data_IF_694564006512
#
_entry.id   IF_694564006512
#
_cell.length_a   1.000
_cell.length_b   1.000
_cell.length_c   1.000
_cell.angle_alpha   90.00
_cell.angle_beta   90.00
_cell.angle_gamma   90.00
#
_symmetry.space_group_name_H-M   'P 1'
#
loop_
_entity.id
_entity.type
_entity.pdbx_description
1 polymer ?
#
# COMPACT_ATOMS: atom_id res chain seq x y z
N UNK A 1 -11.83 31.97 15.37
CA UNK A 1 -11.64 31.23 14.16
C UNK A 1 -12.76 30.31 13.88
N UNK A 2 -13.14 29.21 14.74
CA UNK A 2 -14.11 27.99 14.12
C UNK A 2 -15.36 28.57 14.32
N UNK A 3 -16.12 29.56 15.29
CA UNK A 3 -17.36 30.24 14.82
C UNK A 3 -17.51 31.09 14.05
N UNK A 4 -16.03 31.81 13.04
CA UNK A 4 -16.32 32.06 12.06
C UNK A 4 -16.76 31.48 10.61
N UNK A 5 -16.42 30.13 10.49
CA UNK A 5 -17.10 29.33 9.36
C UNK A 5 -17.76 28.58 9.49
N UNK A 6 -18.47 28.30 10.81
CA UNK A 6 -19.83 27.70 11.11
C UNK A 6 -20.72 28.01 10.36
N UNK A 7 -21.33 28.57 9.75
CA UNK A 7 -22.33 29.25 8.68
C UNK A 7 -21.34 29.85 6.92
N UNK A 8 -19.70 29.65 7.14
CA UNK A 8 -19.23 29.89 5.50
C UNK A 8 -20.00 28.88 4.42
N UNK A 9 -20.61 27.47 4.76
CA UNK A 9 -20.90 26.42 3.61
C UNK A 9 -22.47 26.44 3.70
N UNK A 10 -23.15 27.99 3.97
CA UNK A 10 -24.10 27.48 3.92
C UNK A 10 -24.76 27.68 2.21
N UNK A 11 -25.92 27.69 1.52
CA UNK A 11 -26.68 27.55 0.49
C UNK A 11 -27.21 29.29 0.30
N UNK A 12 -27.34 29.84 0.98
CA UNK A 12 -28.10 31.02 1.35
C UNK A 12 -27.53 32.37 0.91
N UNK A 13 -27.36 32.85 0.15
CA UNK A 13 -26.36 34.14 0.44
C UNK A 13 -24.81 33.83 0.19
N UNK A 14 -24.25 32.34 -0.61
CA UNK A 14 -23.10 32.40 -0.57
C UNK A 14 -22.44 32.94 -1.80
N UNK A 15 -23.19 33.94 -2.53
CA UNK A 15 -23.01 34.27 -4.12
C UNK A 15 -23.75 35.47 -4.53
N UNK A 16 -24.02 36.22 -3.52
CA UNK A 16 -24.02 37.73 -3.82
C UNK A 16 -23.55 38.65 -5.08
N UNK A 17 -24.50 39.37 -5.36
CA UNK A 17 -24.10 40.35 -6.82
C UNK A 17 -23.38 41.29 -6.94
N UNK A 18 -22.96 41.65 -5.36
CA UNK A 18 -22.17 42.76 -4.90
C UNK A 18 -21.48 42.33 -3.66
N UNK A 19 -19.97 42.71 -4.09
CA UNK A 19 -19.10 42.32 -2.93
C UNK A 19 -18.27 43.24 -1.72
N UNK A 20 -18.91 42.98 -0.70
CA UNK A 20 -18.15 44.13 0.45
C UNK A 20 -17.13 43.68 1.10
N UNK A 21 -16.83 44.30 1.90
CA UNK A 21 -15.69 43.74 3.06
C UNK A 21 -16.54 43.06 4.21
N UNK A 22 -17.64 42.99 4.60
CA UNK A 22 -18.81 42.53 5.40
C UNK A 22 -19.43 40.86 4.38
N UNK A 23 -19.69 41.01 3.11
CA UNK A 23 -20.36 40.03 2.55
C UNK A 23 -19.46 39.85 0.91
N UNK A 24 -18.99 38.54 1.47
CA UNK A 24 -18.01 38.00 -0.03
C UNK A 24 -18.47 36.73 0.11
N UNK A 25 -18.65 37.08 -1.19
CA UNK A 25 -19.28 35.11 -1.99
C UNK A 25 -18.43 34.26 -1.42
N UNK A 26 -18.71 32.80 -1.25
CA UNK A 26 -17.69 31.69 -1.44
C UNK A 26 -17.04 31.36 -2.62
N UNK A 27 -18.45 31.60 -3.37
CA UNK A 27 -18.75 30.76 -5.01
C UNK A 27 -19.45 31.82 -5.87
N UNK A 28 -19.25 32.09 -7.46
CA UNK A 28 -19.87 32.76 -8.12
C UNK A 28 -21.22 32.01 -8.91
N UNK A 29 -21.13 29.99 -8.43
CA UNK A 29 -21.35 29.45 -9.56
C UNK A 29 -22.66 29.19 -8.66
N UNK A 30 -24.51 29.01 -9.02
CA UNK A 30 -25.72 28.54 -8.56
C UNK A 30 -25.58 27.24 -8.05
N UNK A 31 -25.79 26.97 -6.62
CA UNK A 31 -25.87 25.77 -5.76
C UNK A 31 -26.86 24.67 -6.80
N UNK A 32 -26.38 23.90 -7.33
CA UNK A 32 -27.40 22.38 -8.12
C UNK A 32 -26.88 21.57 -7.38
N UNK A 33 -28.27 20.69 -7.43
CA UNK A 33 -28.26 19.24 -7.23
C UNK A 33 -27.01 18.13 -7.85
N UNK A 34 -26.23 18.55 -9.36
CA UNK A 34 -25.65 18.39 -10.44
C UNK A 34 -24.09 18.07 -10.21
N UNK A 35 -22.87 17.45 -9.21
CA UNK A 35 -22.19 17.75 -8.91
C UNK A 35 -20.96 17.54 -9.76
N UNK A 36 -21.30 16.48 -10.75
CA UNK A 36 -20.35 16.28 -12.03
C UNK A 36 -21.02 16.72 -13.46
N UNK A 37 -21.66 18.15 -13.29
CA UNK A 37 -21.83 18.85 -14.73
C UNK A 37 -22.36 17.94 -15.62
N UNK A 38 -22.82 16.79 -15.62
CA UNK A 38 -23.25 15.84 -16.80
C UNK A 38 -24.52 16.45 -16.91
N UNK A 39 -25.30 17.20 -16.51
CA UNK A 39 -26.86 17.92 -16.60
C UNK A 39 -28.34 16.90 -16.45
N UNK A 40 -27.99 15.63 -15.59
CA UNK A 40 -28.35 14.93 -15.31
C UNK A 40 -28.58 13.95 -13.95
N UNK A 41 -30.02 14.07 -13.39
CA UNK A 41 -29.57 13.65 -11.46
C UNK A 41 -29.53 12.12 -12.09
N UNK A 42 -28.73 11.52 -11.34
CA UNK A 42 -28.19 10.16 -11.04
C UNK A 42 -29.00 10.22 -9.36
N UNK A 43 -30.15 9.46 -9.83
CA UNK A 43 -30.38 8.89 -8.28
C UNK A 43 -30.45 7.53 -7.89
N UNK A 44 -29.39 7.16 -8.37
CA UNK A 44 -29.32 5.72 -8.07
C UNK A 44 -28.08 5.36 -7.22
N UNK A 45 -28.97 5.26 -5.73
CA UNK A 45 -27.78 4.91 -4.60
C UNK A 45 -27.32 3.61 -4.46
N UNK A 46 -25.89 3.57 -5.11
CA UNK A 46 -25.35 2.11 -5.15
C UNK A 46 -23.47 2.53 -4.49
N UNK A 47 -22.79 2.16 -3.70
CA UNK A 47 -22.22 2.41 -3.27
C UNK A 47 -21.14 1.61 -1.89
N UNK A 48 -19.92 1.61 -1.79
CA UNK A 48 -19.30 1.08 -1.02
C UNK A 48 -19.01 2.14 0.16
N UNK A 49 -19.41 1.58 1.73
CA UNK A 49 -19.08 2.41 2.85
C UNK A 49 -18.29 1.68 3.51
N UNK A 50 -16.97 2.89 3.87
CA UNK A 50 -16.22 2.27 5.03
C UNK A 50 -16.25 3.06 6.29
N UNK A 51 -17.26 2.44 7.46
CA UNK A 51 -16.92 3.27 8.79
C UNK A 51 -15.87 2.64 9.40
N UNK A 52 -15.50 3.98 10.40
CA UNK A 52 -14.69 4.28 11.17
C UNK A 52 -14.82 4.81 12.10
N UNK A 53 -14.52 3.81 13.17
CA UNK A 53 -15.11 3.99 14.68
C UNK A 53 -14.20 4.58 15.97
N UNK A 54 -13.73 6.15 15.36
CA UNK A 54 -13.36 6.67 15.67
C UNK A 54 -13.73 7.15 17.02
N UNK A 55 -12.90 6.46 18.41
CA UNK A 55 -13.09 7.07 19.86
C UNK A 55 -12.07 7.32 20.26
N UNK A 56 -11.71 7.57 21.22
CA UNK A 56 -10.48 7.75 22.17
C UNK A 56 -9.90 6.51 22.47
N UNK A 57 -10.50 5.83 22.94
CA UNK A 57 -10.30 4.17 23.14
C UNK A 57 -9.47 3.60 22.25
N UNK A 58 -10.16 3.99 20.71
CA UNK A 58 -9.59 3.27 19.42
C UNK A 58 -8.43 3.76 19.32
N UNK A 59 -8.42 5.23 19.35
CA UNK A 59 -6.87 5.92 18.96
C UNK A 59 -5.60 5.97 19.73
N UNK A 60 -4.46 5.59 19.36
CA UNK A 60 -2.71 5.14 20.35
C UNK A 60 -2.93 6.48 21.02
N UNK A 61 -1.87 6.81 21.82
CA UNK A 61 -1.68 7.94 22.38
C UNK A 61 -0.41 8.42 22.06
N UNK A 62 0.56 7.17 22.48
CA UNK A 62 2.02 7.38 21.95
C UNK A 62 2.94 6.45 20.82
N UNK A 63 2.41 5.57 21.19
CA UNK A 63 2.85 4.86 20.25
C UNK A 63 2.08 3.96 18.90
N UNK A 64 2.23 3.05 17.58
CA UNK A 64 1.30 2.25 16.61
C UNK A 64 1.48 1.08 18.01
N UNK A 65 1.93 0.41 18.57
CA UNK A 65 2.37 -0.76 19.25
C UNK A 65 1.15 -0.60 20.53
N UNK A 66 0.75 0.54 20.95
CA UNK A 66 -0.49 0.77 21.68
C UNK A 66 -2.06 0.13 21.22
N UNK A 67 -2.10 -0.04 20.22
CA UNK A 67 -2.85 -0.63 19.44
C UNK A 67 -2.89 -2.33 19.12
N UNK A 68 -3.91 -2.70 20.31
CA UNK A 68 -4.82 -4.16 20.34
C UNK A 68 -4.73 -4.55 19.03
N UNK A 69 -5.25 -5.96 18.60
CA UNK A 69 -5.65 -6.68 17.85
C UNK A 69 -7.14 -6.63 17.73
N UNK A 70 -7.93 -6.30 18.88
CA UNK A 70 -9.37 -6.01 19.09
C UNK A 70 -9.27 -4.66 18.83
N UNK A 71 -9.09 -4.06 17.94
CA UNK A 71 -9.47 -2.70 18.13
C UNK A 71 -9.54 -2.49 16.41
N UNK A 72 -11.21 -1.81 16.65
CA UNK A 72 -12.13 -2.12 15.16
C UNK A 72 -11.23 -1.13 13.82
N UNK A 73 -10.54 -0.30 14.08
CA UNK A 73 -9.59 0.79 13.46
C UNK A 73 -8.37 0.48 13.41
N UNK A 74 -7.51 -0.51 14.03
CA UNK A 74 -5.99 -1.02 14.04
C UNK A 74 -5.58 -1.03 12.95
N UNK A 75 -5.79 -1.61 11.94
CA UNK A 75 -5.45 -1.97 10.62
C UNK A 75 -5.31 -1.25 9.88
N UNK A 76 -6.41 0.06 10.01
CA UNK A 76 -6.09 1.07 9.14
C UNK A 76 -5.61 2.74 9.37
N UNK A 77 -4.72 1.82 10.65
CA UNK A 77 -3.45 3.61 11.40
C UNK A 77 -2.58 2.77 10.82
N UNK A 78 -1.43 3.36 10.00
CA UNK A 78 0.11 2.51 10.02
C UNK A 78 0.95 3.74 10.69
N UNK A 79 0.86 4.99 11.28
CA UNK A 79 1.84 5.58 11.86
C UNK A 79 0.98 6.09 12.75
N UNK A 80 1.75 6.67 13.69
CA UNK A 80 1.79 7.92 14.60
C UNK A 80 2.52 8.56 15.05
N UNK A 81 2.55 10.37 14.86
CA UNK A 81 3.53 10.87 15.37
C UNK A 81 3.57 12.08 16.38
N UNK A 82 4.08 12.18 17.27
CA UNK A 82 4.27 13.24 18.43
C UNK A 82 5.04 14.08 17.82
N UNK A 83 4.68 15.58 17.71
CA UNK A 83 5.80 16.91 17.54
C UNK A 83 5.12 17.61 18.04
N UNK A 84 6.11 18.48 18.88
CA UNK A 84 6.19 19.54 19.43
C UNK A 84 5.49 20.87 18.56
N UNK A 85 4.90 21.58 18.84
CA UNK A 85 4.30 22.67 18.02
C UNK A 85 4.17 24.36 18.80
N UNK A 86 5.15 24.58 18.66
CA UNK A 86 5.03 26.10 18.92
C UNK A 86 3.85 27.19 18.63
N UNK A 87 3.01 26.81 19.83
CA UNK A 87 1.67 27.82 19.24
C UNK A 87 1.82 29.45 19.36
N UNK A 88 0.82 30.18 18.58
CA UNK A 88 1.68 31.59 18.58
C UNK A 88 1.11 32.75 19.89
N UNK A 89 0.59 31.99 21.14
CA UNK A 89 0.50 32.06 22.42
C UNK A 89 1.67 32.32 23.39
N UNK A 90 2.92 31.42 22.65
CA UNK A 90 4.13 31.45 23.31
C UNK A 90 4.57 30.05 23.87
N UNK A 91 2.95 29.19 23.84
CA UNK A 91 3.63 27.76 24.66
C UNK A 91 3.59 26.72 23.59
N UNK A 92 4.46 26.06 24.17
CA UNK A 92 4.66 24.70 22.94
C UNK A 92 3.42 23.53 23.55
N UNK A 93 3.00 22.90 22.43
CA UNK A 93 1.91 21.69 22.62
C UNK A 93 2.28 20.67 21.16
N UNK A 94 2.18 19.28 22.43
CA UNK A 94 2.57 18.24 21.56
C UNK A 94 1.09 17.42 20.76
N UNK A 95 1.02 17.86 19.37
CA UNK A 95 0.51 18.00 18.55
C UNK A 95 0.90 15.99 17.76
N UNK A 96 -0.15 15.62 17.78
CA UNK A 96 -0.41 14.06 17.04
C UNK A 96 -0.87 13.81 15.92
N UNK A 97 -0.43 13.42 14.84
CA UNK A 97 -0.66 12.80 13.51
C UNK A 97 -0.85 11.58 13.53
N UNK A 98 -2.50 11.02 13.15
CA UNK A 98 -2.57 9.69 12.68
C UNK A 98 -2.36 10.02 10.99
N UNK A 99 -1.30 8.36 10.72
CA UNK A 99 -1.64 8.24 9.25
C UNK A 99 -2.76 7.43 9.19
N UNK A 100 -4.05 7.39 8.42
CA UNK A 100 -4.51 6.63 7.80
C UNK A 100 -4.34 6.22 6.33
N UNK A 101 -4.63 4.89 6.24
CA UNK A 101 -4.78 4.08 4.99
C UNK A 101 -5.82 3.06 4.90
N UNK A 102 -6.94 3.38 3.95
CA UNK A 102 -8.25 2.69 3.95
C UNK A 102 -7.42 1.74 2.52
N UNK A 103 -7.90 0.87 2.66
CA UNK A 103 -7.80 -0.23 1.10
C UNK A 103 -9.21 0.37 0.32
N UNK A 104 -8.86 0.55 -0.77
CA UNK A 104 -10.34 0.87 -1.38
C UNK A 104 -10.53 -0.95 -2.30
N UNK A 105 -9.78 -1.20 -2.78
CA UNK A 105 -10.19 -2.72 -3.14
C UNK A 105 -9.64 -3.84 -2.59
N UNK A 106 -10.43 -3.99 -1.80
CA UNK A 106 -10.74 -5.51 -0.74
C UNK A 106 -11.38 -6.55 -1.97
N UNK A 107 -11.54 -7.77 -1.62
CA UNK A 107 -12.61 -8.43 -2.11
C UNK A 107 -14.13 -8.40 -1.50
N UNK A 108 -14.70 -9.04 -2.35
CA UNK A 108 -15.82 -8.60 -2.65
C UNK A 108 -17.47 -9.08 -1.94
N UNK A 109 -16.60 -10.48 -0.83
CA UNK A 109 -16.98 -10.99 0.45
C UNK A 109 -17.11 -10.29 1.47
N UNK A 110 -16.18 -9.58 1.41
CA UNK A 110 -15.48 -8.80 2.54
C UNK A 110 -16.75 -7.76 3.04
N UNK A 111 -17.60 -7.13 2.02
CA UNK A 111 -18.36 -6.28 1.69
C UNK A 111 -20.04 -6.80 1.95
N UNK A 112 -19.82 -8.25 2.21
CA UNK A 112 -21.16 -8.88 2.56
C UNK A 112 -20.75 -9.96 3.78
N UNK A 113 -19.75 -9.54 4.41
CA UNK A 113 -19.88 -10.37 5.72
C UNK A 113 -19.51 -9.15 6.81
N UNK A 114 -21.00 -8.67 7.46
CA UNK A 114 -21.10 -7.82 8.37
C UNK A 114 -20.52 -8.38 10.07
N UNK A 115 -19.96 -10.11 9.80
CA UNK A 115 -19.33 -9.91 11.16
C UNK A 115 -18.03 -10.47 11.53
N UNK A 116 -17.17 -10.57 10.42
CA UNK A 116 -15.94 -10.44 10.29
C UNK A 116 -15.19 -8.85 9.67
N UNK A 117 -16.22 -8.92 9.12
CA UNK A 117 -15.68 -6.87 8.65
C UNK A 117 -16.85 -6.08 8.87
N UNK A 118 -17.37 -6.05 9.51
CA UNK A 118 -17.96 -4.94 10.30
C UNK A 118 -18.03 -3.06 9.43
N UNK A 119 -16.59 -3.17 9.32
CA UNK A 119 -16.25 -1.49 8.80
C UNK A 119 -16.64 -1.74 7.15
N UNK A 120 -16.79 -2.51 6.02
CA UNK A 120 -17.07 -2.51 5.16
C UNK A 120 -18.45 -3.05 4.95
N UNK A 121 -19.28 -2.04 4.02
CA UNK A 121 -20.52 -2.26 3.46
C UNK A 121 -20.30 -2.03 2.62
N UNK A 122 -21.74 -2.70 1.15
CA UNK A 122 -22.10 -2.27 0.32
C UNK A 122 -23.57 -2.08 0.21
N UNK A 123 -24.01 -1.10 -0.60
CA UNK A 123 -25.61 -1.05 -0.83
C UNK A 123 -25.50 -1.00 -2.45
N UNK A 124 -26.64 -1.26 -2.54
CA UNK A 124 -27.32 -1.63 -3.59
C UNK A 124 -26.92 -2.32 -4.33
N UNK A 125 -27.16 -2.49 -6.20
CA UNK A 125 -26.77 -3.52 -6.67
C UNK A 125 -24.80 -3.42 -7.49
N UNK A 126 -23.94 -3.05 -6.58
CA UNK A 126 -23.30 -2.72 -7.16
C UNK A 126 -21.71 -4.03 -7.03
N UNK A 127 -21.17 -3.99 -7.83
CA UNK A 127 -20.63 -5.29 -8.07
C UNK A 127 -19.15 -5.49 -8.32
N UNK A 128 -18.62 -3.81 -8.82
CA UNK A 128 -17.16 -3.72 -8.95
C UNK A 128 -16.89 -2.33 -8.66
N UNK A 129 -15.24 -2.17 -9.09
CA UNK A 129 -14.71 -0.53 -8.65
C UNK A 129 -14.59 0.13 -10.14
N UNK A 130 -15.23 -0.54 -10.74
CA UNK A 130 -14.95 -0.20 -12.29
C UNK A 130 -15.63 1.35 -12.77
N UNK A 131 -16.56 1.88 -12.03
CA UNK A 131 -17.27 3.30 -12.21
C UNK A 131 -17.76 3.64 -11.01
N UNK A 132 -16.59 4.23 -9.76
CA UNK A 132 -16.55 4.77 -8.77
C UNK A 132 -16.79 6.57 -9.60
N UNK A 133 -17.77 7.63 -9.39
CA UNK A 133 -17.56 8.41 -9.38
C UNK A 133 -17.24 9.45 -8.11
N UNK A 134 -18.06 9.31 -7.66
CA UNK A 134 -18.34 10.43 -6.31
C UNK A 134 -17.80 9.52 -5.07
N UNK A 135 -16.76 10.07 -3.73
CA UNK A 135 -16.55 10.32 -2.50
C UNK A 135 -17.53 10.84 -1.64
N UNK A 136 -17.90 10.36 -0.95
CA UNK A 136 -18.98 11.19 0.86
C UNK A 136 -18.05 10.93 1.73
N UNK A 137 -17.51 11.74 2.29
CA UNK A 137 -17.63 11.67 3.57
C UNK A 137 -18.45 12.11 4.74
N UNK A 138 -18.82 11.47 5.78
CA UNK A 138 -19.53 12.18 6.83
C UNK A 138 -19.12 11.53 8.07
N UNK A 139 -19.75 12.77 8.97
CA UNK A 139 -19.83 12.34 10.58
C UNK A 139 -20.90 11.98 11.27
N UNK A 140 -21.02 10.97 12.04
CA UNK A 140 -22.21 10.39 12.82
C UNK A 140 -21.69 10.08 14.03
N UNK A 141 -22.74 10.13 15.26
CA UNK A 141 -22.75 9.80 16.48
C UNK A 141 -21.58 10.29 17.02
N UNK A 142 -21.33 11.80 17.12
CA UNK A 142 -19.97 12.07 18.29
C UNK A 142 -20.96 12.88 19.02
N UNK A 143 -20.66 13.30 20.66
CA UNK A 143 -21.76 13.50 21.24
C UNK A 143 -20.93 14.75 21.52
N UNK A 144 -19.79 14.83 21.19
CA UNK A 144 -19.38 16.23 21.56
C UNK A 144 -19.17 16.86 19.79
N UNK A 145 -18.60 18.56 20.22
CA UNK A 145 -17.88 19.37 19.08
C UNK A 145 -16.89 18.45 18.67
N UNK A 146 -16.37 17.91 17.53
CA UNK A 146 -15.61 17.36 17.02
C UNK A 146 -15.32 18.10 16.32
N UNK A 147 -14.13 18.10 15.36
CA UNK A 147 -13.43 18.87 14.69
C UNK A 147 -11.96 17.61 13.86
N UNK A 148 -12.07 17.51 12.99
CA UNK A 148 -11.40 16.83 11.87
C UNK A 148 -10.59 17.65 11.12
N UNK A 149 -8.99 17.51 10.94
CA UNK A 149 -8.10 18.37 10.45
C UNK A 149 -7.40 17.01 9.60
N UNK A 150 -7.34 17.06 8.46
CA UNK A 150 -6.87 16.71 7.27
C UNK A 150 -5.82 16.88 6.90
N UNK A 151 -4.28 16.70 7.58
CA UNK A 151 -3.34 17.42 6.68
C UNK A 151 -3.02 17.86 4.74
N UNK A 152 -3.56 15.88 4.79
CA UNK A 152 -3.66 15.49 3.39
C UNK A 152 -4.83 14.69 3.19
N UNK A 153 -5.49 14.39 2.19
CA UNK A 153 -6.73 13.30 1.95
C UNK A 153 -6.92 13.32 0.93
N UNK A 154 -6.44 11.89 0.64
CA UNK A 154 -6.09 11.46 -1.24
C UNK A 154 -6.21 10.38 -1.18
N UNK A 155 -6.93 10.05 -2.39
CA UNK A 155 -6.85 8.75 -2.86
C UNK A 155 -5.50 8.31 -3.66
N UNK A 156 -4.58 7.24 -3.18
CA UNK A 156 -3.63 6.72 -3.55
C UNK A 156 -4.12 5.31 -4.65
N UNK A 157 -2.94 5.67 -5.75
CA UNK A 157 -3.17 4.19 -6.87
C UNK A 157 -1.86 4.16 -6.99
N UNK A 158 -1.63 2.43 -6.54
CA UNK A 158 -0.03 1.87 -6.69
C UNK A 158 -0.25 1.56 -8.34
N UNK A 159 0.93 1.68 -8.38
CA UNK A 159 1.36 1.65 -10.00
C UNK A 159 1.52 -0.42 -9.69
N UNK A 160 1.40 -0.92 -8.60
CA UNK A 160 1.77 -2.42 -8.90
C UNK A 160 0.22 -2.61 -8.59
N UNK A 161 0.16 -3.93 -9.54
CA UNK A 161 -1.46 -4.45 -9.28
C UNK A 161 -1.26 -5.75 -8.68
N UNK A 162 -2.11 -6.53 -7.90
CA UNK A 162 -2.22 -7.82 -7.70
C UNK A 162 -2.47 -8.64 -8.69
N UNK A 163 -1.51 -10.03 -8.62
CA UNK A 163 -1.83 -10.98 -9.16
C UNK A 163 -3.19 -12.08 -8.72
N UNK A 164 -4.55 -11.89 -8.84
CA UNK A 164 -5.51 -12.54 -8.72
C UNK A 164 -5.90 -14.19 -8.60
N UNK A 165 -4.90 -14.78 -9.65
CA UNK A 165 -4.70 -16.29 -9.92
C UNK A 165 -3.47 -16.82 -9.46
N UNK A 166 -3.74 -18.56 -9.41
CA UNK A 166 -3.02 -19.23 -8.61
C UNK A 166 -1.71 -19.31 -9.57
N UNK A 167 -0.65 -19.06 -8.89
CA UNK A 167 1.06 -19.23 -8.85
C UNK A 167 1.28 -20.55 -9.26
N UNK A 168 0.73 -21.63 -8.71
CA UNK A 168 0.81 -22.77 -8.76
C UNK A 168 0.38 -23.46 -9.84
N UNK A 169 1.46 -24.99 -10.20
CA UNK A 169 1.56 -25.44 -11.53
C UNK A 169 0.55 -26.76 -11.25
N UNK A 170 0.03 -27.02 -9.99
CA UNK A 170 -1.14 -28.14 -9.75
C UNK A 170 -2.40 -27.76 -8.51
N UNK A 171 -3.58 -27.70 -8.56
CA UNK A 171 -4.70 -28.06 -8.30
C UNK A 171 -4.62 -28.15 -6.75
N UNK A 172 -4.73 -26.27 -6.64
CA UNK A 172 -5.86 -26.16 -5.11
C UNK A 172 -6.96 -25.12 -6.01
N UNK A 173 -7.81 -25.17 -5.31
CA UNK A 173 -9.18 -23.77 -5.79
C UNK A 173 -8.63 -22.73 -5.16
N UNK A 174 -8.73 -21.55 -5.74
CA UNK A 174 -8.75 -20.18 -5.47
C UNK A 174 -8.78 -19.34 -4.60
N UNK A 175 -9.30 -20.30 -3.14
CA UNK A 175 -9.74 -19.03 -2.18
C UNK A 175 -9.54 -20.17 -1.02
N UNK A 176 -8.04 -19.57 -0.36
CA UNK A 176 -8.10 -19.79 1.21
C UNK A 176 -8.39 -18.34 1.77
N UNK A 177 -8.67 -18.07 3.04
CA UNK A 177 -9.37 -16.93 3.34
C UNK A 177 -7.33 -16.02 3.63
N UNK A 178 -6.40 -16.44 3.02
CA UNK A 178 -5.02 -16.01 2.56
C UNK A 178 -5.82 -13.73 2.51
N UNK A 179 -5.24 -13.16 3.50
CA UNK A 179 -5.40 -11.74 3.19
C UNK A 179 -3.78 -10.95 2.62
N UNK A 180 -4.22 -10.09 1.68
CA UNK A 180 -2.94 -10.05 0.59
C UNK A 180 -3.23 -8.91 0.60
N UNK A 181 -2.50 -7.21 0.88
CA UNK A 181 -2.50 -6.22 1.11
C UNK A 181 -1.28 -5.53 -0.37
N UNK A 182 -1.49 -4.53 -0.71
CA UNK A 182 -0.15 -3.84 -1.16
C UNK A 182 -0.22 -2.32 -0.63
N UNK A 183 0.91 -1.88 0.10
CA UNK A 183 1.15 -0.89 0.28
C UNK A 183 2.79 0.02 -0.20
N UNK A 184 2.69 1.24 0.57
CA UNK A 184 3.80 2.06 -0.13
C UNK A 184 4.32 2.19 1.09
N UNK A 185 5.79 2.11 1.61
CA UNK A 185 6.57 2.63 3.19
C UNK A 185 7.63 4.00 2.45
N UNK A 186 7.63 4.94 2.74
CA UNK A 186 8.60 6.48 2.50
C UNK A 186 9.61 6.91 3.47
N UNK A 187 10.57 7.27 2.82
CA UNK A 187 11.38 8.07 3.95
C UNK A 187 10.82 9.08 5.05
N UNK A 188 9.96 10.25 3.54
CA UNK A 188 9.37 11.34 4.03
C UNK A 188 8.17 11.66 5.05
N UNK A 189 7.67 10.28 5.08
CA UNK A 189 6.05 10.12 5.61
C UNK A 189 6.16 9.23 7.18
N UNK A 190 7.27 8.13 6.53
CA UNK A 190 7.13 7.22 7.50
C UNK A 190 8.69 7.05 8.33
N UNK A 191 9.37 8.62 8.03
CA UNK A 191 10.44 8.64 8.93
C UNK A 191 10.95 8.07 10.55
N UNK A 192 11.58 7.15 11.08
CA UNK A 192 11.50 6.34 11.74
C UNK A 192 11.22 5.05 11.72
N UNK A 193 10.60 4.56 10.83
CA UNK A 193 9.95 3.10 10.70
C UNK A 193 11.17 2.86 9.48
N UNK A 194 11.57 3.07 8.44
CA UNK A 194 11.98 3.25 7.49
C UNK A 194 13.36 4.31 7.01
N UNK A 195 14.40 3.23 6.61
CA UNK A 195 15.76 3.60 6.72
C UNK A 195 16.13 3.89 5.22
N UNK A 196 16.89 3.98 4.43
CA UNK A 196 17.53 4.09 3.79
C UNK A 196 18.10 2.69 3.04
N UNK A 197 18.46 1.91 2.24
CA UNK A 197 19.01 0.91 1.32
C UNK A 197 20.06 1.02 1.60
N UNK A 198 21.29 0.07 2.35
CA UNK A 198 22.86 0.63 1.98
C UNK A 198 23.33 0.67 0.63
N UNK A 199 23.64 1.68 1.04
CA UNK A 199 24.60 2.21 -0.48
C UNK A 199 23.28 3.14 -1.54
N UNK A 200 22.03 2.94 -0.92
CA UNK A 200 21.35 3.90 -1.72
C UNK A 200 21.12 5.55 -1.53
N UNK A 201 21.46 6.44 -2.20
CA UNK A 201 21.37 7.72 -1.95
C UNK A 201 20.40 8.20 -2.56
N UNK A 202 19.36 9.84 -2.06
CA UNK A 202 18.39 10.04 -2.43
C UNK A 202 18.67 11.02 -3.95
N UNK A 203 17.83 10.83 -4.88
CA UNK A 203 17.88 11.82 -5.65
C UNK A 203 17.97 13.46 -5.48
N UNK A 204 18.52 13.99 -5.94
CA UNK A 204 18.80 15.75 -5.97
C UNK A 204 18.18 16.10 -7.47
N UNK A 205 17.01 16.89 -6.91
CA UNK A 205 16.18 17.89 -8.30
C UNK A 205 16.71 19.05 -8.34
N UNK A 206 17.45 19.61 -9.00
CA UNK A 206 17.85 21.02 -8.89
C UNK A 206 16.52 22.03 -9.15
N UNK A 207 15.79 22.61 -8.58
CA UNK A 207 15.06 23.62 -8.75
C UNK A 207 15.10 24.99 -8.77
N UNK A 208 14.69 25.95 -8.87
CA UNK A 208 15.49 27.79 -8.73
C UNK A 208 16.09 27.85 -7.98
N UNK A 209 17.32 27.47 -8.23
CA UNK A 209 18.58 27.56 -7.51
C UNK A 209 18.47 26.53 -6.18
N UNK A 210 17.81 25.76 -5.72
CA UNK A 210 17.51 24.84 -4.59
C UNK A 210 17.66 23.42 -5.16
N UNK A 211 18.46 22.87 -3.71
CA UNK A 211 18.16 21.29 -4.48
C UNK A 211 17.51 20.90 -3.24
N UNK A 212 16.93 20.07 -4.02
CA UNK A 212 15.65 19.13 -3.38
C UNK A 212 16.04 17.76 -3.39
N UNK A 213 15.92 17.27 -2.55
CA UNK A 213 15.89 16.05 -2.63
C UNK A 213 14.72 15.41 -2.87
N UNK A 214 14.53 13.91 -3.40
CA UNK A 214 13.60 13.31 -4.09
C UNK A 214 12.90 12.29 -2.85
N UNK A 215 11.87 12.33 -2.76
CA UNK A 215 11.48 11.03 -1.59
C UNK A 215 11.85 9.21 -2.26
N UNK A 216 12.17 8.58 -1.30
CA UNK A 216 12.27 7.21 -1.39
C UNK A 216 11.69 6.74 -0.91
N UNK A 217 10.59 5.66 -1.90
CA UNK A 217 10.11 4.91 -1.31
C UNK A 217 10.18 3.05 -1.40
N UNK A 218 9.78 2.33 -1.01
CA UNK A 218 9.56 0.85 -1.31
C UNK A 218 8.14 0.32 -0.90
N UNK A 219 8.11 -0.98 -1.81
CA UNK A 219 6.82 -1.63 -2.04
C UNK A 219 6.70 -2.24 -0.28
N UNK A 220 5.50 -2.21 0.24
CA UNK A 220 4.85 -2.78 1.23
C UNK A 220 4.08 -4.28 0.79
N UNK A 221 3.98 -5.62 1.18
CA UNK A 221 3.74 -6.56 0.69
C UNK A 221 2.98 -7.34 1.73
N UNK A 222 2.08 -7.27 2.73
CA UNK A 222 1.13 -7.32 3.82
C UNK A 222 0.18 -8.84 3.40
N UNK A 223 0.93 -9.77 3.95
CA UNK A 223 0.12 -11.30 3.95
C UNK A 223 -0.36 -11.65 5.22
N UNK A 224 -1.31 -12.49 5.36
CA UNK A 224 -1.53 -13.26 6.53
C UNK A 224 -2.22 -14.65 6.41
N UNK A 225 -2.40 -15.50 7.00
CA UNK A 225 -2.65 -16.75 6.74
C UNK A 225 -2.00 -16.99 5.09
N UNK A 226 -1.13 -17.28 4.73
CA UNK A 226 -0.46 -17.76 3.99
C UNK A 226 -0.33 -19.03 3.42
N UNK A 227 -1.29 -20.10 3.03
CA UNK A 227 -0.55 -21.98 2.99
C UNK A 227 0.37 -22.13 2.25
N UNK A 228 1.07 -23.30 3.12
CA UNK A 228 2.13 -23.81 2.63
C UNK A 228 2.61 -24.28 1.30
N UNK A 229 3.13 -23.72 0.47
CA UNK A 229 3.23 -23.57 -0.37
C UNK A 229 2.76 -22.56 -1.58
N UNK A 230 1.82 -21.92 -0.95
CA UNK A 230 1.58 -21.11 -1.86
C UNK A 230 1.69 -19.89 -1.93
N UNK A 231 1.47 -18.86 -2.98
CA UNK A 231 2.33 -17.46 -3.07
C UNK A 231 1.34 -16.52 -3.32
N UNK A 232 1.70 -15.18 -3.31
CA UNK A 232 0.75 -13.85 -3.65
C UNK A 232 1.75 -13.15 -4.14
N UNK A 233 1.66 -12.79 -5.40
CA UNK A 233 2.41 -11.33 -5.98
C UNK A 233 1.64 -10.20 -6.52
N UNK A 234 2.81 -9.65 -6.68
CA UNK A 234 2.03 -7.86 -7.81
C UNK A 234 2.85 -8.44 -8.84
N UNK A 235 2.28 -7.16 -9.94
CA UNK A 235 2.71 -7.42 -11.20
C UNK A 235 2.95 -5.43 -11.62
N UNK A 236 4.08 -5.54 -12.54
CA UNK A 236 4.22 -3.81 -13.21
C UNK A 236 4.61 -4.35 -14.23
N UNK A 237 3.76 -3.71 -15.46
CA UNK A 237 4.38 -4.09 -16.73
C UNK A 237 5.55 -2.49 -16.98
N UNK A 238 6.31 -2.95 -17.39
CA UNK A 238 8.01 -2.22 -17.88
C UNK A 238 8.41 -2.93 -18.54
N UNK A 239 9.30 -2.09 -19.89
CA UNK A 239 9.90 -2.16 -21.01
C UNK A 239 11.21 -2.12 -20.30
N UNK A 240 12.07 -3.02 -20.11
CA UNK A 240 13.44 -2.72 -19.30
C UNK A 240 14.18 -3.50 -20.44
N UNK A 241 15.30 -2.88 -21.26
CA UNK A 241 16.45 -3.59 -21.50
C UNK A 241 17.51 -3.96 -20.61
N UNK A 242 17.64 -5.20 -20.50
CA UNK A 242 18.90 -5.48 -19.10
C UNK A 242 20.35 -6.37 -19.81
N UNK A 243 19.94 -6.25 -21.15
CA UNK A 243 21.33 -6.87 -21.81
C UNK A 243 22.81 -6.25 -21.68
N UNK A 244 22.70 -4.99 -21.52
CA UNK A 244 24.14 -3.89 -20.96
C UNK A 244 24.39 -4.16 -20.08
N UNK A 245 23.31 -4.94 -18.71
CA UNK A 245 23.79 -4.60 -17.65
C UNK A 245 24.67 -6.22 -17.64
N UNK A 246 25.27 -6.22 -15.90
CA UNK A 246 26.20 -7.56 -15.72
C UNK A 246 25.57 -8.11 -14.71
N UNK A 247 24.53 -7.26 -13.96
CA UNK A 247 23.96 -7.92 -12.74
C UNK A 247 22.96 -7.20 -12.40
N UNK A 248 21.45 -8.51 -11.82
CA UNK A 248 20.46 -7.44 -11.08
C UNK A 248 20.73 -7.34 -9.74
N UNK A 249 20.37 -5.87 -9.15
CA UNK A 249 20.67 -5.89 -7.78
C UNK A 249 19.27 -5.52 -7.48
N UNK A 250 18.31 -5.79 -5.88
CA UNK A 250 17.18 -5.39 -5.74
C UNK A 250 17.09 -5.97 -3.87
N UNK A 251 17.11 -5.01 -3.25
CA UNK A 251 16.76 -5.15 -1.44
C UNK A 251 15.60 -5.86 -1.18
N UNK A 252 15.45 -6.24 -0.25
CA UNK A 252 13.86 -7.41 0.02
C UNK A 252 14.30 -7.37 1.78
N UNK A 253 13.56 -6.36 2.62
CA UNK A 253 13.31 -6.61 3.86
C UNK A 253 11.99 -7.52 4.32
N UNK A 254 12.19 -8.25 5.25
CA UNK A 254 11.40 -8.85 6.15
C UNK A 254 10.90 -9.00 7.42
N UNK A 255 9.45 -8.79 7.51
CA UNK A 255 9.45 -8.57 9.31
C UNK A 255 8.28 -9.29 9.70
N UNK A 256 8.21 -9.52 10.98
CA UNK A 256 7.01 -10.38 10.87
C UNK A 256 5.87 -9.43 11.04
N UNK A 257 4.27 -9.48 10.92
CA UNK A 257 3.05 -8.73 11.38
C UNK A 257 3.42 -8.31 12.99
N UNK A 258 1.95 -7.82 13.14
CA UNK A 258 1.66 -7.69 14.88
C UNK A 258 1.41 -9.05 15.07
N UNK A 259 1.27 -9.91 14.74
CA UNK A 259 1.30 -11.66 14.99
C UNK A 259 2.78 -12.42 14.28
N UNK A 260 3.62 -12.73 15.42
CA UNK A 260 4.50 -13.46 15.15
C UNK A 260 3.94 -14.40 14.10
N UNK A 261 4.44 -14.80 12.83
CA UNK A 261 3.53 -16.38 11.89
C UNK A 261 4.57 -16.78 11.04
N UNK A 262 6.03 -16.43 11.10
CA UNK A 262 6.95 -17.31 10.26
C UNK A 262 8.34 -17.10 11.04
N UNK A 263 8.70 -17.93 10.95
CA UNK A 263 10.24 -18.27 11.47
C UNK A 263 11.17 -17.65 10.08
N UNK A 264 12.17 -17.75 10.60
CA UNK A 264 13.29 -17.18 9.39
C UNK A 264 13.67 -18.91 8.41
N UNK A 265 13.58 -18.44 7.13
CA UNK A 265 13.52 -19.42 5.97
C UNK A 265 12.71 -19.92 5.61
N UNK A 266 11.01 -19.64 6.11
CA UNK A 266 9.68 -20.22 6.06
C UNK A 266 9.44 -19.17 4.49
N UNK A 267 9.92 -18.03 4.91
CA UNK A 267 9.55 -17.22 3.65
C UNK A 267 10.05 -17.22 2.61
N UNK A 268 9.84 -16.71 1.24
CA UNK A 268 10.82 -16.99 -0.07
C UNK A 268 10.38 -15.81 -0.49
N UNK A 269 11.22 -14.75 -0.80
CA UNK A 269 10.84 -13.60 -2.11
C UNK A 269 11.80 -14.05 -3.25
N UNK A 270 10.47 -13.53 -4.07
CA UNK A 270 10.61 -14.30 -5.66
C UNK A 270 10.32 -12.93 -6.32
N UNK A 271 11.27 -12.45 -7.73
CA UNK A 271 11.13 -12.18 -8.73
C UNK A 271 10.42 -13.18 -10.18
N UNK A 272 9.51 -12.74 -10.21
CA UNK A 272 9.45 -13.22 -12.08
C UNK A 272 9.82 -12.10 -13.03
N UNK A 273 10.07 -12.07 -13.64
CA UNK A 273 10.49 -11.30 -15.00
C UNK A 273 10.67 -12.50 -16.52
N UNK A 274 9.85 -11.89 -17.69
CA UNK A 274 9.36 -12.00 -18.48
C UNK A 274 8.13 -11.53 -19.66
N UNK A 275 8.25 -12.16 -20.20
CA UNK A 275 7.19 -11.99 -21.36
C UNK A 275 5.66 -12.42 -21.03
N UNK A 276 5.48 -13.11 -20.10
CA UNK A 276 3.94 -13.62 -19.20
C UNK A 276 4.63 -14.21 -18.08
N UNK A 277 3.68 -13.73 -17.18
CA UNK A 277 3.10 -14.14 -15.52
C UNK A 277 3.51 -15.46 -15.70
N UNK A 278 2.85 -16.52 -16.10
CA UNK A 278 2.72 -18.34 -16.30
C UNK A 278 3.30 -18.75 -17.41
N UNK A 279 3.74 -18.46 -18.20
CA UNK A 279 4.49 -19.35 -19.06
C UNK A 279 5.87 -18.98 -19.42
N UNK A 280 6.16 -17.89 -19.56
CA UNK A 280 7.90 -17.23 -20.67
C UNK A 280 7.78 -16.46 -19.66
N UNK A 281 8.98 -16.97 -18.49
CA UNK A 281 9.14 -16.31 -17.09
C UNK A 281 10.17 -16.33 -16.73
N UNK A 282 11.47 -15.78 -16.04
CA UNK A 282 12.59 -16.47 -15.16
C UNK A 282 12.14 -16.09 -13.72
N UNK A 283 12.25 -17.31 -12.96
CA UNK A 283 11.66 -16.93 -11.52
C UNK A 283 13.20 -16.45 -10.54
N UNK A 284 13.48 -15.64 -10.01
CA UNK A 284 14.48 -15.83 -8.60
C UNK A 284 13.88 -16.02 -7.30
N UNK A 285 14.41 -16.81 -6.80
CA UNK A 285 14.28 -16.68 -5.53
C UNK A 285 15.10 -16.79 -4.40
N UNK A 286 14.88 -15.91 -3.36
CA UNK A 286 15.23 -15.94 -2.03
C UNK A 286 14.95 -15.86 -1.04
N UNK A 287 16.02 -17.43 -0.19
CA UNK A 287 14.95 -17.61 0.98
C UNK A 287 15.21 -16.23 2.33
N UNK A 288 13.86 -15.77 2.71
CA UNK A 288 13.77 -14.68 3.44
C UNK A 288 14.47 -14.71 5.01
N UNK A 289 15.49 -13.79 5.46
CA UNK A 289 15.53 -13.92 6.86
C UNK A 289 14.65 -12.45 7.43
N UNK A 290 14.05 -12.85 8.86
CA UNK A 290 13.27 -12.01 9.23
C UNK A 290 14.28 -11.01 10.57
N UNK A 291 14.01 -9.84 9.77
CA UNK A 291 14.28 -8.64 10.94
C UNK A 291 13.54 -8.58 11.90
N UNK A 292 14.46 -8.47 13.12
CA UNK A 292 13.59 -8.31 14.44
C UNK A 292 13.56 -6.63 14.36
N UNK A 293 13.40 -5.48 13.40
CA UNK A 293 13.50 -4.11 13.34
C UNK A 293 14.42 -3.22 14.05
N UNK A 294 15.50 -4.12 14.59
CA UNK A 294 17.06 -3.97 14.81
C UNK A 294 17.50 -4.03 14.29
N UNK A 295 18.75 -2.87 14.05
CA UNK A 295 19.67 -2.32 12.60
C UNK A 295 20.63 -4.28 12.74
N UNK A 296 20.51 -4.72 11.49
CA UNK A 296 20.25 -3.92 10.23
C UNK A 296 18.65 -4.25 9.74
N UNK A 297 18.21 -3.11 9.14
CA UNK A 297 16.88 -3.01 8.73
C UNK A 297 16.78 -4.11 7.64
N UNK A 298 18.12 -4.20 6.45
CA UNK A 298 18.42 -4.65 5.42
C UNK A 298 19.58 -5.47 5.58
N UNK A 299 18.89 -6.69 5.78
CA UNK A 299 19.71 -7.93 5.71
C UNK A 299 20.96 -8.14 3.97
N UNK A 300 21.90 -8.78 4.34
CA UNK A 300 22.51 -8.17 3.32
C UNK A 300 22.36 -9.84 2.44
N UNK A 301 21.70 -11.14 3.35
CA UNK A 301 21.20 -12.32 3.11
C UNK A 301 20.21 -11.71 2.19
N UNK A 302 19.04 -11.18 2.48
CA UNK A 302 17.78 -10.72 1.40
C UNK A 302 18.22 -9.90 0.75
N UNK A 303 19.73 -9.65 0.02
CA UNK A 303 19.67 -9.60 -1.28
C UNK A 303 19.88 -9.97 -2.46
N UNK A 304 19.19 -9.48 -3.46
CA UNK A 304 19.28 -10.13 -4.93
C UNK A 304 20.01 -9.56 -5.33
N UNK A 305 21.30 -10.43 -5.78
CA UNK A 305 22.51 -10.02 -6.56
C UNK A 305 22.58 -11.02 -7.24
N UNK A 306 22.22 -10.91 -8.62
CA UNK A 306 22.12 -11.87 -9.49
C UNK A 306 23.19 -11.51 -10.46
N UNK A 307 24.25 -12.19 -11.33
CA UNK A 307 24.97 -12.27 -12.44
C UNK A 307 23.82 -12.79 -13.80
N UNK A 308 23.65 -11.73 -14.57
CA UNK A 308 22.92 -11.89 -15.78
C UNK A 308 23.64 -12.93 -16.33
N UNK A 309 24.58 -13.16 -16.36
CA UNK A 309 25.28 -14.29 -17.11
C UNK A 309 24.38 -15.41 -17.07
N UNK A 310 24.56 -15.75 -15.39
CA UNK A 310 24.04 -17.02 -15.40
C UNK A 310 22.60 -17.13 -15.96
N UNK A 311 21.27 -16.27 -15.95
CA UNK A 311 20.10 -16.86 -16.95
C UNK A 311 20.18 -16.89 -18.07
N UNK A 312 21.78 -16.72 -18.73
CA UNK A 312 22.01 -16.97 -20.04
C UNK A 312 22.30 -18.60 -20.21
N UNK A 313 23.15 -19.19 -19.24
CA UNK A 313 23.43 -20.36 -19.10
C UNK A 313 22.18 -21.32 -18.53
N UNK A 314 21.25 -21.21 -17.74
CA UNK A 314 20.13 -21.52 -17.54
C UNK A 314 19.42 -22.15 -19.03
N UNK A 315 19.02 -20.69 -19.58
CA UNK A 315 18.39 -20.77 -20.72
C UNK A 315 18.63 -22.10 -21.51
N UNK A 316 20.61 -21.71 -21.68
CA UNK A 316 20.99 -22.93 -22.97
C UNK A 316 21.27 -24.47 -22.18
N UNK A 317 20.77 -24.32 -20.99
CA UNK A 317 21.32 -25.64 -20.69
C UNK A 317 19.38 -26.05 -20.61
N UNK A 318 18.55 -25.83 -20.60
CA UNK A 318 17.02 -25.62 -20.92
C UNK A 318 16.84 -26.10 -21.83
N UNK A 319 17.46 -25.27 -23.14
CA UNK A 319 17.04 -25.46 -24.33
C UNK A 319 17.32 -27.03 -24.85
N UNK A 320 17.89 -27.99 -23.93
CA UNK A 320 17.99 -28.95 -24.33
C UNK A 320 16.83 -30.15 -23.75
N UNK A 321 16.11 -29.43 -22.82
CA UNK A 321 15.04 -29.95 -22.15
C UNK A 321 13.83 -30.01 -22.53
N UNK A 322 13.08 -30.96 -23.65
CA UNK A 322 12.24 -30.55 -24.39
C UNK A 322 10.54 -30.63 -23.59
N UNK A 323 10.74 -30.78 -22.76
CA UNK A 323 9.41 -31.66 -21.53
C UNK A 323 8.58 -30.54 -21.17
N UNK A 324 8.83 -29.26 -21.21
CA UNK A 324 8.01 -27.87 -20.73
C UNK A 324 7.49 -27.49 -19.67
N UNK A 325 8.90 -28.44 -18.58
CA UNK A 325 8.32 -28.39 -17.72
C UNK A 325 9.77 -26.93 -16.66
N UNK A 326 9.37 -26.59 -15.60
CA UNK A 326 10.04 -25.44 -15.04
C UNK A 326 11.41 -26.36 -14.47
N UNK A 327 12.51 -26.07 -14.53
CA UNK A 327 13.41 -26.77 -14.21
C UNK A 327 14.67 -25.37 -13.03
N UNK A 328 14.41 -26.13 -12.02
CA UNK A 328 14.64 -25.10 -10.65
C UNK A 328 16.64 -25.59 -11.01
N UNK A 329 17.28 -24.37 -10.47
CA UNK A 329 18.91 -24.25 -10.50
C UNK A 329 18.98 -23.73 -9.39
N UNK A 330 19.91 -24.08 -8.36
CA UNK A 330 20.57 -22.99 -7.13
C UNK A 330 21.65 -22.21 -7.64
N UNK A 331 22.00 -20.84 -7.09
CA UNK A 331 22.98 -20.38 -7.29
C UNK A 331 23.46 -20.12 -6.08
N UNK A 332 24.90 -20.60 -5.87
CA UNK A 332 25.81 -20.57 -5.02
C UNK A 332 26.72 -19.23 -5.26
N UNK A 333 26.92 -18.72 -4.40
CA UNK A 333 28.41 -17.35 -4.39
C UNK A 333 28.44 -17.18 -6.04
N UNK A 334 27.13 -17.09 -6.68
CA UNK A 334 27.11 -16.42 -8.29
C UNK A 334 27.44 -17.49 -9.12
N UNK A 335 27.82 -18.45 -8.77
CA UNK A 335 27.91 -19.86 -9.77
C UNK A 335 26.45 -20.76 -9.89
N UNK A 336 26.68 -21.12 -10.60
CA UNK A 336 25.56 -22.14 -11.04
C UNK A 336 25.77 -23.51 -10.78
N UNK A 337 24.45 -24.10 -10.08
CA UNK A 337 25.53 -25.41 -9.61
C UNK A 337 24.87 -26.49 -10.73
N UNK A 338 26.08 -27.27 -11.30
CA UNK A 338 25.48 -28.12 -12.63
C UNK A 338 23.90 -28.91 -12.64
N UNK A 339 23.91 -29.36 -11.29
CA UNK A 339 22.73 -30.32 -11.03
C UNK A 339 21.30 -29.55 -10.97
N UNK A 340 20.37 -29.69 -11.36
CA UNK A 340 19.05 -29.08 -10.99
C UNK A 340 18.40 -29.66 -10.10
N UNK A 341 17.80 -28.87 -8.73
CA UNK A 341 17.17 -28.91 -7.83
C UNK A 341 16.15 -30.34 -8.22
N UNK A 342 15.71 -31.33 -7.76
CA UNK A 342 14.52 -32.11 -7.80
C UNK A 342 13.66 -31.72 -7.25
N UNK A 343 14.05 -30.76 -5.79
CA UNK A 343 13.25 -31.01 -4.67
C UNK A 343 11.77 -29.78 -4.76
N UNK A 344 11.91 -28.67 -5.94
CA UNK A 344 11.06 -28.02 -6.52
C UNK A 344 9.93 -28.45 -7.18
N UNK A 345 10.25 -29.42 -7.75
CA UNK A 345 9.20 -29.98 -8.77
C UNK A 345 7.78 -30.60 -8.88
#
# INVERSE_FOLDING_TARGET
VFERYKKYNGVEGNSPETFTDTNRASTTQPDVEDINRDNTMNTIDSYFEYELDITRDNLPLNSIDEITSTNPIGEFIKDVKIRPRNLPNGTSEDVRWYQFRIPVNVAMNMFDDNVNFPQFKRYGNISDFRSIRFARVYLKEFTQPTVFRFGTLELVRSEWRRYLSNLQPEGQPANDDTEFTVGAISLLENDGNYELPPGVELEELYNNNTVIRQNEQSLVLDVCDLDSKDSRAVYKNISIDMRQYKKLRMFIHAENGDTAGADNSELVGFIRMGNDITQNYYQIEVPLVLSDGTNPIWPEENEINLALKVLQKIKSENLGNSTGDAVFYDVLDGELTDTPVAEFG
#
